data_IF_862816922410
#
_entry.id   IF_862816922410
#
_cell.length_a   1.000
_cell.length_b   1.000
_cell.length_c   1.000
_cell.angle_alpha   90.00
_cell.angle_beta   90.00
_cell.angle_gamma   90.00
#
_symmetry.space_group_name_H-M   'P 1'
#
loop_
_entity.id
_entity.type
_entity.pdbx_description
1 polymer ?
#
# COMPACT_ATOMS: atom_id res chain seq x y z
N UNK A 1 -13.15 -18.64 3.18
CA UNK A 1 -13.29 -17.07 3.78
C UNK A 1 -15.48 -16.69 3.48
N UNK A 2 -15.99 -16.09 4.04
CA UNK A 2 -17.25 -15.86 3.94
C UNK A 2 -17.28 -15.36 2.69
N UNK A 3 -18.88 -15.20 2.07
CA UNK A 3 -19.15 -14.94 0.55
C UNK A 3 -19.12 -13.05 0.41
N UNK A 4 -19.60 -12.51 1.80
CA UNK A 4 -19.59 -10.73 1.81
C UNK A 4 -18.34 -10.67 1.65
N UNK A 5 -17.30 -11.13 2.37
CA UNK A 5 -16.36 -10.44 2.03
C UNK A 5 -15.27 -11.12 0.78
N UNK A 6 -15.87 -11.97 0.24
CA UNK A 6 -15.04 -12.15 -1.37
C UNK A 6 -16.40 -11.09 -2.18
N UNK A 7 -17.37 -10.58 -1.81
CA UNK A 7 -17.99 -9.69 -2.88
C UNK A 7 -17.21 -8.45 -2.74
N UNK A 8 -17.07 -8.15 -1.45
CA UNK A 8 -16.42 -6.75 -1.32
C UNK A 8 -15.15 -6.40 -1.91
N UNK A 9 -14.14 -7.59 -1.76
CA UNK A 9 -13.10 -7.73 -2.07
C UNK A 9 -12.72 -7.77 -4.09
N UNK A 10 -14.12 -8.70 -4.57
CA UNK A 10 -14.53 -8.41 -5.98
C UNK A 10 -14.52 -7.75 -6.57
N UNK A 11 -15.78 -6.03 -5.92
CA UNK A 11 -16.08 -5.01 -6.13
C UNK A 11 -15.01 -4.50 -6.45
N UNK A 12 -13.83 -4.19 -5.06
CA UNK A 12 -12.66 -3.55 -5.04
C UNK A 12 -11.62 -3.77 -5.95
N UNK A 13 -11.43 -4.90 -6.37
CA UNK A 13 -11.07 -5.42 -7.45
C UNK A 13 -11.10 -4.74 -9.19
N UNK A 14 -12.01 -5.32 -8.93
CA UNK A 14 -12.12 -5.14 -10.22
C UNK A 14 -12.64 -3.19 -10.61
N UNK A 15 -13.37 -2.69 -9.46
CA UNK A 15 -12.77 -1.20 -9.07
C UNK A 15 -11.72 -0.53 -10.02
N UNK A 16 -10.81 -1.17 -9.13
CA UNK A 16 -9.21 -0.92 -9.44
C UNK A 16 -8.68 -1.28 -10.88
N UNK A 17 -9.00 -2.25 -11.66
CA UNK A 17 -9.05 -2.84 -12.82
C UNK A 17 -9.48 -2.01 -13.68
N UNK A 18 -10.64 -1.42 -13.99
CA UNK A 18 -11.57 -0.46 -14.81
C UNK A 18 -10.72 0.88 -14.44
N UNK A 19 -10.24 1.25 -13.17
CA UNK A 19 -9.92 2.54 -13.16
C UNK A 19 -8.57 2.57 -13.51
N UNK A 20 -7.93 2.08 -13.29
CA UNK A 20 -6.40 1.87 -13.88
C UNK A 20 -6.51 1.56 -15.85
N UNK A 21 -7.72 1.02 -16.63
CA UNK A 21 -8.00 1.11 -17.89
C UNK A 21 -8.22 2.08 -18.01
N UNK A 22 -9.88 3.26 -17.14
CA UNK A 22 -10.03 4.06 -17.89
C UNK A 22 -8.80 5.51 -17.75
N UNK A 23 -8.11 5.10 -17.10
CA UNK A 23 -6.94 6.23 -17.01
C UNK A 23 -6.04 6.43 -17.82
N UNK A 24 -6.07 5.75 -18.65
CA UNK A 24 -4.84 5.78 -20.00
C UNK A 24 -5.00 6.39 -21.22
N UNK A 25 -6.36 6.81 -21.02
CA UNK A 25 -6.78 7.84 -21.97
C UNK A 25 -7.70 7.11 -23.14
N UNK A 26 -7.94 6.36 -23.69
CA UNK A 26 -7.98 5.42 -24.77
C UNK A 26 -9.74 6.21 -25.31
N UNK A 27 -9.20 6.02 -26.50
CA UNK A 27 -10.58 6.41 -27.43
C UNK A 27 -11.58 5.91 -26.88
N UNK A 28 -13.09 6.84 -26.99
CA UNK A 28 -14.13 6.48 -26.63
C UNK A 28 -14.81 5.52 -27.38
N UNK A 29 -14.36 5.03 -28.57
CA UNK A 29 -14.82 4.13 -30.19
C UNK A 29 -13.29 3.18 -30.05
N UNK A 30 -12.59 3.05 -29.76
CA UNK A 30 -11.43 2.35 -30.09
C UNK A 30 -12.05 0.54 -29.92
N UNK A 31 -12.23 -0.20 -30.50
CA UNK A 31 -12.03 -1.46 -30.69
C UNK A 31 -10.84 -1.88 -30.31
N UNK A 32 -9.61 -1.53 -30.58
CA UNK A 32 -8.17 -1.85 -30.38
C UNK A 32 -7.76 -2.04 -28.76
N UNK A 33 -7.44 -3.17 -28.69
CA UNK A 33 -7.85 -3.96 -26.82
C UNK A 33 -6.42 -3.13 -26.32
N UNK A 34 -5.20 -2.43 -27.30
CA UNK A 34 -4.42 -2.09 -27.17
C UNK A 34 -4.32 -0.27 -26.78
N UNK A 35 -5.25 0.34 -26.97
CA UNK A 35 -5.36 1.74 -27.25
C UNK A 35 -5.46 2.17 -25.82
N UNK A 36 -4.18 2.95 -26.25
CA UNK A 36 -3.93 4.13 -24.76
C UNK A 36 -3.04 3.11 -24.07
N UNK A 37 -2.17 2.50 -24.19
CA UNK A 37 -1.14 1.88 -23.34
C UNK A 37 0.58 2.36 -23.79
N UNK A 38 0.67 3.06 -22.68
CA UNK A 38 2.45 3.77 -23.08
C UNK A 38 2.89 2.64 -23.66
N UNK A 39 4.43 3.13 -24.15
CA UNK A 39 5.40 3.00 -24.47
C UNK A 39 5.49 1.60 -23.31
N UNK A 40 6.00 1.60 -22.23
CA UNK A 40 6.68 1.37 -21.16
C UNK A 40 5.76 0.40 -20.96
N UNK A 41 4.63 0.02 -20.66
CA UNK A 41 3.26 -0.93 -20.78
C UNK A 41 3.44 -1.92 -21.97
N UNK A 42 3.76 -1.29 -23.55
CA UNK A 42 3.77 -2.45 -24.39
C UNK A 42 5.22 -2.90 -24.32
N UNK A 43 6.43 -2.28 -23.56
CA UNK A 43 7.70 -3.21 -23.57
C UNK A 43 7.83 -3.84 -22.61
N UNK A 44 6.64 -3.96 -21.61
CA UNK A 44 6.61 -4.51 -20.33
C UNK A 44 5.39 -6.14 -20.43
N UNK A 45 4.64 -5.71 -20.43
CA UNK A 45 3.45 -7.19 -20.93
C UNK A 45 2.37 -6.46 -21.88
N UNK A 46 2.18 -5.75 -22.60
CA UNK A 46 1.17 -5.71 -22.95
C UNK A 46 -0.38 -5.51 -22.85
N UNK A 47 -0.28 -5.20 -21.44
CA UNK A 47 -1.56 -5.10 -20.79
C UNK A 47 -2.08 -3.87 -19.72
N UNK A 48 -3.08 -2.94 -19.39
CA UNK A 48 -3.45 -2.38 -18.90
C UNK A 48 -3.48 -2.85 -17.27
N UNK A 49 -3.08 -3.88 -16.93
CA UNK A 49 -3.08 -4.02 -15.46
C UNK A 49 -1.91 -5.23 -15.75
N UNK A 50 -1.00 -5.06 -14.43
CA UNK A 50 0.25 -6.55 -14.34
C UNK A 50 -0.61 -7.33 -13.37
N UNK A 51 0.00 -8.35 -13.87
CA UNK A 51 -0.35 -9.65 -13.10
C UNK A 51 0.37 -10.09 -11.37
N UNK A 52 1.18 -9.34 -11.26
CA UNK A 52 2.06 -9.39 -9.78
C UNK A 52 1.97 -8.68 -8.55
N UNK A 53 1.99 -8.74 -7.76
CA UNK A 53 2.15 -7.73 -6.37
C UNK A 53 2.05 -6.36 -7.08
N UNK A 54 2.74 -5.92 -7.83
CA UNK A 54 2.32 -4.27 -8.76
C UNK A 54 1.22 -3.51 -8.73
N UNK A 55 0.37 -4.68 -9.08
CA UNK A 55 -0.71 -4.28 -9.46
C UNK A 55 -1.55 -5.31 -9.07
N UNK A 56 -2.40 -6.42 -9.80
CA UNK A 56 -3.00 -7.26 -8.87
C UNK A 56 -2.43 -9.19 -9.52
N UNK A 57 -2.80 -9.72 -8.31
CA UNK A 57 -2.02 -11.04 -8.51
C UNK A 57 -2.97 -11.55 -9.37
N UNK A 58 -2.72 -12.67 -10.01
CA UNK A 58 -3.08 -13.44 -10.95
C UNK A 58 -2.72 -14.77 -10.71
N UNK A 59 -3.96 -15.38 -10.20
CA UNK A 59 -3.12 -17.00 -9.69
C UNK A 59 -3.67 -18.42 -10.77
N UNK A 60 -4.29 -17.69 -12.12
CA UNK A 60 -4.89 -18.63 -13.21
C UNK A 60 -6.08 -19.69 -12.66
N UNK A 61 -6.78 -19.97 -13.72
CA UNK A 61 -7.72 -20.56 -14.04
C UNK A 61 -8.07 -21.94 -12.83
N UNK A 62 -7.30 -22.76 -12.48
CA UNK A 62 -7.69 -23.41 -11.17
C UNK A 62 -7.47 -22.63 -10.39
N UNK A 63 -7.48 -21.48 -9.78
CA UNK A 63 -8.15 -20.92 -8.56
C UNK A 63 -9.37 -20.47 -8.50
N UNK A 64 -9.59 -20.37 -9.96
CA UNK A 64 -11.19 -19.97 -10.47
C UNK A 64 -12.10 -21.57 -9.61
N UNK A 65 -11.32 -22.41 -10.17
CA UNK A 65 -11.99 -24.33 -10.19
C UNK A 65 -12.19 -24.38 -7.96
N UNK A 66 -11.15 -24.03 -7.63
CA UNK A 66 -10.57 -24.29 -6.15
C UNK A 66 -11.80 -23.63 -5.36
N UNK A 67 -12.41 -22.50 -5.70
CA UNK A 67 -13.15 -21.79 -5.05
C UNK A 67 -14.19 -21.12 -5.32
N UNK A 68 -15.42 -21.96 -5.15
CA UNK A 68 -16.61 -21.98 -5.82
C UNK A 68 -17.49 -20.44 -4.98
N UNK A 69 -17.34 -20.14 -3.84
CA UNK A 69 -17.33 -18.68 -3.43
C UNK A 69 -16.54 -17.80 -3.79
N UNK A 70 -15.36 -17.63 -4.59
CA UNK A 70 -14.85 -16.68 -4.97
C UNK A 70 -15.94 -15.98 -5.83
N UNK A 71 -16.19 -17.78 -7.14
CA UNK A 71 -16.83 -17.48 -8.23
C UNK A 71 -18.33 -16.96 -8.08
N UNK A 72 -19.03 -17.20 -6.76
CA UNK A 72 -20.19 -16.78 -6.47
C UNK A 72 -20.04 -15.24 -6.59
N UNK A 73 -18.99 -15.32 -5.33
CA UNK A 73 -18.83 -13.67 -5.15
C UNK A 73 -18.68 -12.76 -6.37
N UNK A 74 -17.94 -13.23 -7.39
CA UNK A 74 -17.33 -12.27 -8.36
C UNK A 74 -19.24 -12.27 -9.37
N UNK A 75 -19.74 -13.45 -9.33
CA UNK A 75 -21.15 -13.71 -10.70
C UNK A 75 -22.25 -12.63 -9.12
N UNK A 76 -22.24 -12.61 -8.02
CA UNK A 76 -23.13 -11.49 -7.34
C UNK A 76 -22.75 -10.15 -7.54
N UNK A 77 -21.60 -9.64 -7.82
CA UNK A 77 -21.08 -8.48 -8.19
C UNK A 77 -20.88 -8.50 -9.50
N UNK A 78 -21.10 -8.99 -10.37
CA UNK A 78 -21.14 -9.11 -11.89
C UNK A 78 -21.62 -7.49 -12.65
N UNK A 79 -20.78 -6.83 -13.32
CA UNK A 79 -21.44 -5.55 -13.88
C UNK A 79 -21.37 -4.53 -12.69
N UNK A 80 -20.83 -4.56 -11.39
CA UNK A 80 -20.63 -3.13 -10.61
C UNK A 80 -19.48 -2.73 -10.11
N UNK A 81 -19.00 -1.85 -10.01
CA UNK A 81 -18.14 -0.99 -9.47
C UNK A 81 -18.09 0.01 -8.38
N UNK A 82 -17.16 0.20 -7.52
CA UNK A 82 -17.12 1.59 -6.82
C UNK A 82 -16.97 2.73 -7.32
N UNK A 83 -18.29 3.67 -7.04
CA UNK A 83 -18.05 5.18 -7.87
C UNK A 83 -17.93 6.25 -6.61
N UNK A 84 -17.41 7.26 -6.51
CA UNK A 84 -17.36 8.36 -5.82
C UNK A 84 -17.98 9.94 -6.85
N UNK A 85 -18.92 10.69 -7.16
CA UNK A 85 -19.67 11.54 -7.63
C UNK A 85 -18.66 12.89 -7.22
N UNK A 86 -17.41 13.00 -6.30
CA UNK A 86 -17.39 14.04 -5.67
C UNK A 86 -15.93 14.64 -6.65
N UNK A 87 -16.33 14.31 -7.92
CA UNK A 87 -15.20 15.19 -9.02
C UNK A 87 -13.46 14.83 -9.02
N UNK A 88 -12.95 13.77 -8.38
CA UNK A 88 -11.55 13.41 -8.04
C UNK A 88 -10.64 12.81 -8.85
N UNK A 89 -11.80 11.98 -9.49
CA UNK A 89 -10.77 11.53 -10.87
C UNK A 89 -11.58 11.64 -12.26
N UNK A 90 -10.80 11.22 -13.64
CA UNK A 90 -11.33 11.80 -14.73
C UNK A 90 -12.30 10.60 -15.16
N UNK A 91 -13.16 9.40 -14.27
CA UNK A 91 -14.15 8.78 -14.07
C UNK A 91 -14.48 8.50 -12.43
N UNK A 92 -16.15 8.86 -12.70
CA UNK A 92 -16.78 8.49 -11.40
C UNK A 92 -16.05 7.00 -10.46
N UNK A 93 -15.62 6.18 -11.42
CA UNK A 93 -14.82 4.97 -11.19
C UNK A 93 -13.52 5.19 -9.77
N UNK A 94 -13.48 4.74 -8.24
CA UNK A 94 -12.17 5.01 -7.75
C UNK A 94 -11.38 4.28 -8.15
N UNK A 95 -9.89 4.65 -7.84
CA UNK A 95 -8.79 3.95 -7.42
C UNK A 95 -8.98 3.11 -6.06
N UNK A 96 -9.52 2.11 -5.99
CA UNK A 96 -10.07 1.27 -4.72
C UNK A 96 -8.64 0.78 -4.37
N UNK A 97 -8.05 0.51 -3.00
CA UNK A 97 -6.54 -0.35 -2.79
C UNK A 97 -7.46 -1.00 -1.66
N UNK A 98 -6.82 -2.18 -1.35
CA UNK A 98 -6.30 -3.12 -0.71
C UNK A 98 -5.46 -3.73 0.09
N UNK A 99 -5.73 -4.41 1.15
CA UNK A 99 -4.29 -4.58 1.69
C UNK A 99 -5.13 -6.16 2.70
N UNK A 100 -3.95 -6.72 2.95
CA UNK A 100 -3.82 -8.05 3.81
C UNK A 100 -4.29 -7.69 5.27
N UNK A 101 -3.77 -6.54 5.65
CA UNK A 101 -4.14 -6.26 6.97
C UNK A 101 -3.91 -4.70 7.01
N UNK A 102 -4.55 -4.05 7.60
CA UNK A 102 -4.75 -2.49 8.24
C UNK A 102 -4.21 -1.81 9.45
N UNK A 103 -3.87 -3.07 10.37
CA UNK A 103 -3.67 -2.58 11.68
C UNK A 103 -4.25 -2.17 12.97
N UNK A 104 -5.22 -2.39 12.43
CA UNK A 104 -6.56 -1.68 13.50
C UNK A 104 -7.31 -0.29 13.04
N UNK A 105 -6.55 0.60 12.46
CA UNK A 105 -6.95 1.56 11.18
C UNK A 105 -6.79 1.56 9.60
N UNK A 106 -7.14 2.12 8.68
CA UNK A 106 -6.83 2.27 7.54
C UNK A 106 -6.06 3.27 7.47
N UNK A 107 -5.29 3.91 6.51
CA UNK A 107 -4.51 5.12 6.31
C UNK A 107 -5.45 5.54 5.16
N UNK A 108 -5.41 7.07 4.93
CA UNK A 108 -5.67 7.67 3.64
C UNK A 108 -4.40 7.39 2.92
N UNK A 109 -4.78 7.95 1.94
CA UNK A 109 -3.97 7.64 0.53
C UNK A 109 -2.64 8.00 0.80
N UNK A 110 -2.84 9.91 1.20
CA UNK A 110 -1.91 10.46 1.67
C UNK A 110 -0.84 9.57 2.37
N UNK A 111 -1.57 9.41 3.23
CA UNK A 111 -0.13 8.80 4.51
C UNK A 111 0.12 7.52 3.97
N UNK A 112 -0.54 6.70 3.55
CA UNK A 112 -0.79 5.17 3.39
C UNK A 112 0.60 5.32 1.78
N UNK A 113 0.14 6.18 1.02
CA UNK A 113 1.23 6.38 -0.71
C UNK A 113 2.15 7.32 -0.93
N UNK A 114 1.74 8.60 0.06
CA UNK A 114 2.82 9.52 0.30
C UNK A 114 1.90 10.40 -1.20
N UNK A 115 0.73 10.60 -1.44
CA UNK A 115 0.05 11.33 -2.30
C UNK A 115 -0.04 13.03 -1.45
N UNK A 116 0.36 13.46 -2.43
CA UNK A 116 0.18 14.85 -1.93
C UNK A 116 -1.48 15.87 -1.62
N UNK A 117 -2.43 14.54 -1.99
CA UNK A 117 -3.59 15.41 -1.50
C UNK A 117 -4.22 13.80 -1.05
N UNK A 118 -5.56 14.31 0.15
CA UNK A 118 -6.51 13.10 0.65
C UNK A 118 -7.24 12.88 0.17
N UNK A 119 -7.44 11.65 -0.89
CA UNK A 119 -8.73 11.40 -1.31
C UNK A 119 -9.94 11.50 -0.53
N UNK A 120 -11.24 12.12 -0.66
CA UNK A 120 -12.19 12.08 0.21
C UNK A 120 -12.83 10.51 0.32
N UNK A 121 -12.67 9.85 -0.64
CA UNK A 121 -13.33 8.47 -0.47
C UNK A 121 -12.33 8.20 0.15
N UNK A 122 -11.10 8.18 0.37
CA UNK A 122 -10.13 6.98 1.35
C UNK A 122 -9.39 7.84 2.41
N UNK A 123 -10.76 7.27 3.75
CA UNK A 123 -10.48 8.02 4.86
C UNK A 123 -9.79 6.78 5.66
N UNK A 124 -9.36 7.33 7.18
CA UNK A 124 -9.08 6.90 8.12
C UNK A 124 -10.26 5.76 8.84
N UNK A 125 -10.29 4.70 8.78
CA UNK A 125 -11.48 4.16 9.18
C UNK A 125 -10.86 2.68 10.65
N UNK A 126 -11.84 3.00 11.55
CA UNK A 126 -11.37 1.80 12.27
C UNK A 126 -11.98 0.22 11.67
N UNK A 127 -10.54 -0.18 12.09
CA UNK A 127 -10.94 -1.86 11.81
C UNK A 127 -10.36 -2.90 12.64
N UNK A 128 -10.95 -2.87 13.94
CA UNK A 128 -10.51 -3.62 14.79
C UNK A 128 -10.35 -5.08 14.80
N UNK A 129 -10.87 -5.62 13.76
CA UNK A 129 -11.37 -6.62 13.29
C UNK A 129 -9.82 -7.54 12.65
N UNK A 130 -8.88 -6.40 12.35
CA UNK A 130 -7.51 -6.75 11.38
C UNK A 130 -6.32 -7.00 12.68
N UNK A 131 -6.50 -7.03 14.07
CA UNK A 131 -5.59 -7.03 14.95
C UNK A 131 -6.62 -7.64 16.38
N UNK A 132 -7.56 -8.62 15.95
CA UNK A 132 -8.67 -9.10 16.72
C UNK A 132 -7.76 -10.83 17.03
N UNK A 133 -7.19 -11.28 18.18
CA UNK A 133 -6.49 -12.16 18.18
C UNK A 133 -7.23 -13.30 18.04
N UNK A 134 -8.89 -13.58 17.67
CA UNK A 134 -9.87 -14.58 17.04
C UNK A 134 -9.29 -14.62 15.59
N UNK A 135 -9.12 -13.73 14.85
CA UNK A 135 -8.76 -13.93 12.99
C UNK A 135 -7.58 -14.81 12.93
N UNK A 136 -6.56 -14.39 14.18
CA UNK A 136 -5.32 -15.51 13.54
C UNK A 136 -4.52 -14.64 12.23
N UNK A 137 -4.72 -13.43 12.33
CA UNK A 137 -3.75 -12.50 11.38
C UNK A 137 -2.60 -12.45 11.58
N UNK A 138 -1.43 -13.65 10.98
CA UNK A 138 -0.26 -13.66 11.43
C UNK A 138 0.71 -12.23 11.35
N UNK A 139 0.32 -10.84 10.53
CA UNK A 139 1.13 -9.23 11.05
C UNK A 139 -0.03 -9.00 11.71
N UNK A 140 -0.26 -8.91 12.89
CA UNK A 140 -0.75 -8.54 13.53
C UNK A 140 -0.43 -7.69 14.18
N UNK A 141 0.74 -8.21 15.06
CA UNK A 141 1.87 -7.60 15.29
C UNK A 141 3.59 -8.22 15.14
N UNK A 142 4.08 -7.94 14.86
CA UNK A 142 6.04 -7.74 14.07
C UNK A 142 6.72 -7.44 15.37
N UNK A 143 8.03 -7.56 15.60
CA UNK A 143 9.13 -7.19 16.02
C UNK A 143 10.60 -7.23 15.07
N UNK A 144 11.26 -5.98 15.02
CA UNK A 144 12.76 -6.40 14.71
C UNK A 144 13.39 -5.79 15.54
N UNK A 145 14.64 -6.64 15.64
CA UNK A 145 16.03 -5.81 16.68
C UNK A 145 17.25 -5.80 15.59
N UNK A 146 17.26 -4.60 15.80
CA UNK A 146 18.89 -3.40 15.04
C UNK A 146 20.02 -2.96 15.97
N UNK A 147 20.96 -3.38 15.92
CA UNK A 147 21.94 -2.69 16.46
C UNK A 147 22.20 -1.51 16.01
N UNK A 148 22.96 -0.72 16.61
CA UNK A 148 23.42 0.89 16.59
C UNK A 148 24.32 0.93 14.94
N UNK A 149 24.80 0.11 14.90
CA UNK A 149 25.80 -0.59 13.65
C UNK A 149 25.28 -0.63 12.36
N UNK A 150 24.03 -1.92 12.62
CA UNK A 150 22.49 -2.23 11.52
C UNK A 150 22.01 -0.90 11.28
N UNK A 151 21.77 -0.13 11.79
CA UNK A 151 20.70 1.23 11.98
C UNK A 151 21.84 2.25 11.22
N UNK A 152 22.91 2.21 11.53
CA UNK A 152 23.85 3.34 10.75
C UNK A 152 24.37 2.87 9.46
N UNK A 153 23.92 1.72 8.88
CA UNK A 153 24.74 0.99 7.64
C UNK A 153 23.40 0.94 7.11
N UNK A 154 22.20 0.44 7.22
CA UNK A 154 20.81 0.56 6.39
C UNK A 154 19.90 1.76 6.35
N UNK A 155 19.98 2.74 6.95
CA UNK A 155 19.60 4.09 7.32
C UNK A 155 20.43 5.15 5.85
N UNK A 156 20.05 5.11 5.10
CA UNK A 156 20.73 5.95 3.87
C UNK A 156 20.18 7.16 3.85
N UNK A 157 21.30 7.96 2.87
CA UNK A 157 21.17 9.23 2.26
C UNK A 157 21.29 9.41 1.26
N UNK A 158 20.83 9.08 0.07
CA UNK A 158 20.94 8.72 -1.23
C UNK A 158 21.48 7.18 -1.25
N UNK A 159 22.65 6.70 -1.76
CA UNK A 159 23.60 5.50 -1.85
C UNK A 159 24.12 5.70 -1.31
N UNK A 160 24.84 6.02 0.28
CA UNK A 160 25.73 6.38 1.08
C UNK A 160 24.83 6.25 2.69
N UNK A 161 25.70 5.67 3.65
CA UNK A 161 24.95 5.94 5.38
C UNK A 161 24.66 6.87 5.61
N UNK A 162 23.67 7.59 6.26
CA UNK A 162 23.36 9.03 6.80
C UNK A 162 24.25 8.88 7.43
N UNK A 163 24.87 7.97 8.68
CA UNK A 163 25.51 8.16 10.10
C UNK A 163 26.86 7.13 9.97
N UNK A 164 27.80 7.66 10.40
CA UNK A 164 28.53 6.72 10.53
C UNK A 164 27.83 5.42 12.65
N UNK A 165 27.52 6.50 13.17
CA UNK A 165 27.30 6.08 14.34
C UNK A 165 25.90 6.53 14.80
N UNK A 166 24.79 5.96 14.96
CA UNK A 166 23.95 6.58 15.54
C UNK A 166 23.42 6.44 16.90
N UNK A 167 22.80 7.24 17.71
CA UNK A 167 22.88 7.76 19.11
C UNK A 167 21.51 7.63 19.47
N UNK A 168 20.49 8.25 18.71
CA UNK A 168 18.86 7.81 18.78
C UNK A 168 18.23 8.14 17.84
N UNK A 169 17.27 7.28 17.87
CA UNK A 169 15.90 6.89 17.08
C UNK A 169 14.51 6.85 17.58
N UNK A 170 13.33 8.03 16.88
CA UNK A 170 12.35 8.03 17.78
C UNK A 170 11.71 8.84 16.44
N UNK A 171 10.26 8.02 16.25
CA UNK A 171 9.11 8.57 15.74
C UNK A 171 8.37 9.95 16.44
N UNK A 172 8.80 11.24 14.91
CA UNK A 172 8.69 12.74 15.30
C UNK A 172 7.28 13.11 15.41
N UNK A 173 6.40 12.23 13.94
CA UNK A 173 4.93 12.76 13.72
C UNK A 173 4.43 10.90 13.29
N UNK A 174 3.36 11.01 14.16
CA UNK A 174 2.06 9.85 13.66
C UNK A 174 1.07 10.42 12.73
N UNK A 175 0.50 9.50 12.21
CA UNK A 175 -1.00 9.99 11.48
C UNK A 175 -2.03 9.48 12.81
N UNK A 176 -3.18 9.97 12.39
CA UNK A 176 -4.04 9.85 13.24
C UNK A 176 -4.68 8.01 13.48
N UNK A 177 -3.81 7.62 12.00
CA UNK A 177 -4.21 5.83 12.26
C UNK A 177 -3.23 5.81 13.12
N UNK A 178 -1.87 6.05 13.83
CA UNK A 178 -1.49 5.51 14.38
C UNK A 178 0.11 5.21 13.83
N UNK A 179 0.10 5.50 12.23
CA UNK A 179 1.41 5.19 11.60
C UNK A 179 2.01 6.09 11.50
N UNK A 180 3.53 5.92 11.62
CA UNK A 180 4.91 7.07 11.34
C UNK A 180 4.71 7.67 10.31
N UNK A 181 4.60 8.89 10.33
CA UNK A 181 4.70 9.85 9.10
C UNK A 181 6.01 10.13 9.11
N UNK A 182 6.96 10.47 10.33
CA UNK A 182 8.36 11.12 10.43
C UNK A 182 8.93 10.56 11.55
N UNK A 183 10.54 10.08 11.15
CA UNK A 183 11.02 9.09 12.13
C UNK A 183 12.47 10.48 12.15
N UNK A 184 12.99 11.13 13.73
CA UNK A 184 13.94 11.69 13.27
C UNK A 184 14.81 10.84 14.52
N UNK A 185 16.29 10.65 13.69
CA UNK A 185 17.36 10.17 14.08
C UNK A 185 18.26 11.35 14.13
N UNK A 186 19.51 10.65 15.81
CA UNK A 186 20.53 11.41 15.84
C UNK A 186 21.84 10.73 15.89
N UNK A 187 22.84 11.05 15.40
CA UNK A 187 24.23 10.60 15.48
C UNK A 187 25.43 10.93 15.26
N UNK A 188 26.27 10.76 14.41
CA UNK A 188 27.45 11.31 14.02
C UNK A 188 27.80 10.93 12.25
N UNK A 189 28.05 11.74 11.71
CA UNK A 189 29.09 11.85 10.20
C UNK A 189 30.35 11.99 10.26
N UNK A 190 31.61 11.79 9.75
CA UNK A 190 32.52 12.35 9.58
C UNK A 190 33.06 13.19 11.01
N UNK A 191 32.67 12.54 12.07
CA UNK A 191 33.29 13.34 13.37
C UNK A 191 32.06 14.27 13.67
N UNK A 192 31.27 14.63 12.59
CA UNK A 192 30.12 16.24 13.18
C UNK A 192 28.72 15.51 13.55
N UNK A 193 27.93 16.19 14.58
CA UNK A 193 26.91 15.71 14.91
C UNK A 193 25.69 15.62 14.03
N UNK A 194 24.91 15.01 13.78
CA UNK A 194 24.12 15.05 12.33
C UNK A 194 22.61 14.28 12.85
N UNK A 195 21.46 15.30 12.40
CA UNK A 195 20.05 15.02 12.93
C UNK A 195 19.58 14.61 11.49
N UNK A 196 18.79 13.81 11.27
CA UNK A 196 18.18 13.29 9.80
C UNK A 196 16.35 12.99 10.15
N UNK A 197 15.74 13.59 9.61
CA UNK A 197 14.28 13.34 9.59
C UNK A 197 13.83 12.36 8.34
N UNK A 198 13.43 11.59 8.24
CA UNK A 198 12.82 10.67 6.95
C UNK A 198 11.42 10.34 7.29
N UNK A 199 10.58 9.87 6.20
CA UNK A 199 9.24 9.20 6.70
C UNK A 199 9.10 7.75 7.37
N UNK A 200 8.19 7.77 7.70
CA UNK A 200 7.86 6.23 8.16
C UNK A 200 7.96 5.31 7.25
N UNK A 201 7.69 5.67 5.94
CA UNK A 201 7.03 4.93 4.69
C UNK A 201 8.88 4.59 4.21
N UNK A 202 9.70 5.41 4.14
CA UNK A 202 11.23 5.36 3.95
C UNK A 202 11.84 4.50 5.22
N UNK A 203 11.86 5.02 5.86
CA UNK A 203 12.40 3.98 6.95
C UNK A 203 12.08 2.17 7.25
N UNK A 204 10.70 2.15 6.58
CA UNK A 204 10.10 0.91 6.27
C UNK A 204 10.73 0.45 5.14
N UNK A 205 10.82 0.75 4.07
CA UNK A 205 11.61 0.67 3.31
C UNK A 205 12.95 0.09 3.12
N UNK A 206 13.97 0.71 3.91
CA UNK A 206 15.18 1.04 4.13
C UNK A 206 15.49 -0.43 5.29
N UNK A 207 14.75 -0.64 6.39
CA UNK A 207 14.59 -1.11 7.43
C UNK A 207 13.89 -2.77 7.05
N UNK A 208 13.50 -3.19 5.81
CA UNK A 208 12.33 -3.94 5.38
C UNK A 208 11.61 -4.28 6.54
N UNK A 209 10.69 -3.28 7.26
CA UNK A 209 9.17 -3.56 8.00
C UNK A 209 8.39 -3.75 7.51
N UNK A 210 6.80 -4.51 8.05
CA UNK A 210 6.46 -4.84 7.72
C UNK A 210 5.44 -4.09 6.97
N UNK A 211 4.70 -2.67 7.83
CA UNK A 211 4.33 -1.83 8.01
C UNK A 211 4.95 -0.45 8.38
N UNK A 212 4.30 1.09 8.11
CA UNK A 212 4.88 1.70 8.94
C UNK A 212 4.63 2.12 10.12
N UNK A 213 3.57 1.36 10.33
CA UNK A 213 3.12 1.10 11.76
C UNK A 213 4.26 0.40 12.70
N UNK A 214 4.95 1.26 13.18
CA UNK A 214 5.85 0.67 14.41
C UNK A 214 5.86 2.07 15.51
N UNK A 215 6.47 1.36 16.67
CA UNK A 215 6.67 1.99 17.53
C UNK A 215 8.52 1.28 17.80
N UNK A 216 9.18 2.84 18.23
CA UNK A 216 10.88 2.16 19.32
C UNK A 216 10.52 2.55 20.40
N UNK A 217 11.25 1.07 20.74
CA UNK A 217 11.71 1.12 21.99
C UNK A 217 13.11 1.18 22.31
N UNK A 218 13.76 1.96 23.28
CA UNK A 218 14.91 1.82 23.04
C UNK A 218 15.13 0.71 24.94
N UNK A 219 16.07 -0.14 24.24
CA UNK A 219 16.59 -1.14 25.11
C UNK A 219 17.04 -0.39 26.42
#
# INVERSE_FOLDING_TARGET
>A
WNVKALEAQALVGRSYAVYQYLKQNIPAQSTDLNAGLSASRQAYCWCHIGSTASSQYYYGYLKEIAGPNWVQAVNNTSGKVITYSGGYTQSSVIQAFYSSSTGGKTNNNAVGFGSATAWPYLQTVDDPWSVDNRVGNPKAAWSYDFSTYQLSKNILCGDIPCFDSITDIYISSVAESGAAIEVTMKGFRNGSSKTVTKSGRNIKSQLGFTSHYFKTSSQ
#
